data_IF_129010731328
#
_entry.id   IF_129010731328
#
_cell.length_a   1.000
_cell.length_b   1.000
_cell.length_c   1.000
_cell.angle_alpha   90.00
_cell.angle_beta   90.00
_cell.angle_gamma   90.00
#
_symmetry.space_group_name_H-M   'P 1'
#
loop_
_entity.id
_entity.type
_entity.pdbx_description
1 polymer ?
#
# COMPACT_ATOMS: atom_id res chain seq x y z
N UNK A 1 -25.71 -39.26 -65.37
CA UNK A 1 -24.44 -39.15 -65.06
C UNK A 1 -23.80 -37.92 -65.09
N UNK A 2 -23.66 -37.53 -63.67
CA UNK A 2 -23.97 -36.11 -63.21
C UNK A 2 -22.55 -35.24 -63.80
N UNK A 3 -22.38 -34.42 -64.26
CA UNK A 3 -21.03 -33.70 -64.53
C UNK A 3 -21.14 -32.54 -63.49
N UNK A 4 -20.19 -32.71 -62.55
CA UNK A 4 -19.84 -31.79 -61.35
C UNK A 4 -18.84 -30.65 -61.88
N UNK A 5 -18.33 -29.71 -62.35
CA UNK A 5 -17.95 -28.55 -62.34
C UNK A 5 -17.75 -27.35 -61.32
N UNK A 6 -16.56 -27.81 -60.60
CA UNK A 6 -16.57 -27.07 -59.42
C UNK A 6 -15.58 -25.97 -59.69
N UNK A 7 -16.08 -24.65 -59.42
CA UNK A 7 -15.37 -23.24 -60.23
C UNK A 7 -15.11 -22.55 -58.73
N UNK A 8 -13.81 -22.29 -58.09
CA UNK A 8 -13.60 -21.48 -57.14
C UNK A 8 -12.87 -20.57 -57.81
N UNK A 9 -13.41 -19.47 -57.01
CA UNK A 9 -12.85 -18.06 -57.05
C UNK A 9 -11.77 -17.85 -55.53
N UNK A 10 -10.75 -17.68 -55.47
CA UNK A 10 -9.75 -16.53 -55.74
C UNK A 10 -10.16 -15.32 -54.56
N UNK A 11 -9.45 -15.39 -53.79
CA UNK A 11 -9.68 -14.24 -52.68
C UNK A 11 -8.54 -12.64 -53.53
N UNK A 12 -9.29 -11.92 -53.10
CA UNK A 12 -8.63 -10.74 -52.88
C UNK A 12 -8.71 -9.42 -51.89
N UNK A 13 -7.64 -9.77 -51.99
CA UNK A 13 -7.12 -8.45 -50.48
C UNK A 13 -7.21 -6.68 -51.26
N UNK A 14 -8.12 -6.41 -50.72
CA UNK A 14 -8.09 -4.56 -51.08
C UNK A 14 -7.69 -4.27 -49.99
N UNK A 15 -6.58 -3.41 -49.67
CA UNK A 15 -5.90 -2.54 -48.89
C UNK A 15 -6.47 -1.14 -48.47
N UNK A 16 -6.92 -0.93 -47.75
CA UNK A 16 -7.22 0.55 -47.60
C UNK A 16 -6.62 1.07 -47.05
N UNK A 17 -5.70 1.87 -47.53
CA UNK A 17 -4.60 2.94 -47.06
C UNK A 17 -5.78 4.27 -46.44
N UNK A 18 -6.32 3.91 -44.69
CA UNK A 18 -6.79 5.07 -44.45
C UNK A 18 -5.56 6.47 -43.99
N UNK A 19 -5.30 7.42 -44.36
CA UNK A 19 -4.58 8.56 -44.42
C UNK A 19 -5.04 8.96 -42.65
N UNK A 20 -4.46 8.55 -41.76
CA UNK A 20 -5.15 9.73 -40.62
C UNK A 20 -4.36 10.43 -40.21
N UNK A 21 -5.55 11.81 -40.80
CA UNK A 21 -5.69 13.25 -40.46
C UNK A 21 -5.29 13.19 -38.99
N UNK A 22 -4.05 13.97 -38.33
CA UNK A 22 -3.59 14.29 -37.02
C UNK A 22 -4.46 15.31 -36.74
N UNK A 23 -5.61 15.45 -36.46
CA UNK A 23 -6.42 16.55 -35.93
C UNK A 23 -5.92 16.57 -34.45
N UNK A 24 -5.38 17.30 -34.16
CA UNK A 24 -4.49 17.93 -33.04
C UNK A 24 -5.78 18.42 -31.96
N UNK A 25 -6.47 17.85 -31.32
CA UNK A 25 -6.93 18.25 -30.29
C UNK A 25 -6.84 19.51 -29.24
N UNK A 26 -7.67 20.14 -29.39
CA UNK A 26 -7.54 21.89 -28.85
C UNK A 26 -7.73 21.29 -27.30
N UNK A 27 -6.34 22.26 -26.98
CA UNK A 27 -6.56 22.84 -25.65
C UNK A 27 -7.09 22.30 -23.97
N UNK A 28 -6.48 20.98 -23.76
CA UNK A 28 -6.75 20.44 -22.50
C UNK A 28 -6.08 21.50 -21.19
N UNK A 29 -7.53 22.31 -20.82
CA UNK A 29 -7.85 23.08 -19.48
C UNK A 29 -7.35 21.85 -18.82
N UNK A 30 -6.13 21.97 -18.12
CA UNK A 30 -5.82 21.40 -16.75
C UNK A 30 -6.39 21.82 -15.85
N UNK A 31 -7.46 21.38 -14.61
CA UNK A 31 -8.24 22.35 -13.37
C UNK A 31 -6.66 22.62 -12.88
N UNK A 32 -6.44 23.90 -12.93
CA UNK A 32 -5.44 24.20 -11.70
C UNK A 32 -5.45 23.99 -10.08
N UNK A 33 -5.35 22.86 -9.82
CA UNK A 33 -5.19 22.94 -8.38
C UNK A 33 -4.53 23.72 -7.36
N UNK A 34 -5.16 25.41 -6.84
CA UNK A 34 -4.56 26.03 -6.44
C UNK A 34 -4.70 25.72 -4.56
N UNK A 35 -3.91 25.12 -4.09
CA UNK A 35 -3.87 25.60 -2.77
C UNK A 35 -3.93 26.98 -2.03
N UNK A 36 -4.94 27.40 -1.52
CA UNK A 36 -5.12 28.36 -1.25
C UNK A 36 -4.51 28.51 0.29
N UNK A 37 -3.63 28.58 0.11
CA UNK A 37 -2.87 29.38 1.58
C UNK A 37 -3.19 30.68 1.83
N UNK A 38 -4.51 30.43 2.97
CA UNK A 38 -4.56 31.82 3.23
C UNK A 38 -3.56 32.40 4.08
N UNK A 39 -2.96 33.36 3.75
CA UNK A 39 -2.02 34.56 4.11
C UNK A 39 -2.99 35.43 4.61
N UNK A 40 -2.72 36.34 6.12
CA UNK A 40 -2.81 37.20 6.23
C UNK A 40 -3.10 37.46 7.90
N UNK A 41 -1.59 37.00 8.72
CA UNK A 41 -0.83 38.40 9.27
C UNK A 41 -1.03 38.91 10.47
N UNK A 42 -0.74 39.02 11.22
CA UNK A 42 0.41 39.73 12.18
C UNK A 42 0.95 38.78 13.41
N UNK A 43 2.29 39.03 13.97
CA UNK A 43 3.04 39.43 14.77
C UNK A 43 4.06 39.24 14.37
N UNK A 44 5.38 40.56 14.13
CA UNK A 44 6.56 40.41 13.62
C UNK A 44 7.04 40.02 15.26
N UNK A 45 8.10 39.07 15.74
CA UNK A 45 8.94 38.95 16.31
C UNK A 45 10.40 38.97 15.97
N UNK A 46 11.52 40.05 16.78
CA UNK A 46 12.92 39.93 15.64
C UNK A 46 13.65 38.67 16.42
N UNK A 47 14.20 38.80 14.75
CA UNK A 47 15.12 37.15 14.58
C UNK A 47 16.69 37.74 15.41
N UNK A 48 16.92 36.73 16.01
CA UNK A 48 18.23 37.14 17.05
C UNK A 48 19.66 36.71 16.33
N UNK A 49 20.39 38.01 15.85
CA UNK A 49 21.61 38.18 14.77
C UNK A 49 22.59 37.59 16.15
N UNK A 50 24.11 37.43 16.16
CA UNK A 50 25.03 36.74 16.79
C UNK A 50 25.53 37.76 17.94
N UNK A 51 26.08 37.41 19.07
CA UNK A 51 27.31 38.08 19.61
C UNK A 51 27.22 39.69 19.78
N UNK A 52 26.96 39.70 21.11
CA UNK A 52 27.16 40.63 22.11
C UNK A 52 27.61 40.38 23.20
N UNK A 53 28.83 39.69 24.25
CA UNK A 53 29.75 39.11 24.89
C UNK A 53 29.23 40.94 26.01
N UNK A 54 28.85 41.11 27.18
CA UNK A 54 29.52 41.20 28.20
C UNK A 54 28.37 41.50 29.39
N UNK A 55 28.49 40.74 30.68
CA UNK A 55 28.42 41.47 32.15
C UNK A 55 26.92 41.15 32.66
N UNK A 56 27.14 39.91 33.47
CA UNK A 56 26.19 40.47 34.47
C UNK A 56 26.81 39.84 35.76
N UNK A 57 26.80 40.03 36.98
CA UNK A 57 27.58 39.64 37.66
C UNK A 57 26.83 38.76 38.73
N UNK A 58 27.26 37.86 38.74
CA UNK A 58 27.14 36.35 39.53
C UNK A 58 27.26 36.74 40.98
N UNK A 59 26.25 36.97 41.67
CA UNK A 59 25.42 36.96 43.12
C UNK A 59 24.65 36.51 43.27
N UNK A 60 24.42 35.17 43.82
CA UNK A 60 23.49 34.18 44.06
C UNK A 60 23.90 32.81 44.29
N UNK A 61 24.17 32.99 45.64
CA UNK A 61 24.54 31.74 46.58
C UNK A 61 23.64 30.65 46.20
N UNK A 62 23.89 29.27 46.17
CA UNK A 62 23.27 28.07 46.92
C UNK A 62 22.41 27.31 45.79
N UNK A 63 22.30 25.95 44.60
CA UNK A 63 21.25 25.72 44.21
C UNK A 63 22.08 24.88 43.43
N UNK A 64 22.71 23.41 43.97
CA UNK A 64 23.04 22.65 43.09
C UNK A 64 21.34 21.71 42.44
N UNK A 65 20.84 22.28 41.61
CA UNK A 65 20.01 21.00 41.05
C UNK A 65 21.13 19.88 40.59
N UNK A 66 20.88 18.73 41.09
CA UNK A 66 21.07 17.83 40.73
C UNK A 66 20.18 17.22 39.88
N UNK A 67 20.56 17.21 38.42
CA UNK A 67 19.80 16.62 37.24
C UNK A 67 19.74 15.00 37.83
N UNK A 68 18.71 14.74 38.38
CA UNK A 68 18.57 13.13 38.87
C UNK A 68 18.61 12.64 37.68
N UNK A 69 19.46 12.05 37.11
CA UNK A 69 19.46 10.73 35.97
C UNK A 69 18.46 10.17 36.66
N UNK A 70 17.12 10.88 36.16
CA UNK A 70 15.93 9.54 36.16
C UNK A 70 16.47 8.31 34.95
N UNK A 71 16.06 6.89 35.07
CA UNK A 71 16.00 6.31 34.27
C UNK A 71 15.50 6.66 32.73
N UNK A 72 16.52 6.78 32.08
CA UNK A 72 15.84 6.39 30.50
C UNK A 72 14.87 5.42 30.38
N UNK A 73 13.75 5.05 30.61
CA UNK A 73 13.09 4.14 30.38
C UNK A 73 13.03 3.37 29.36
N UNK A 74 14.13 2.47 28.90
CA UNK A 74 14.01 1.60 28.00
C UNK A 74 13.25 1.27 27.65
N UNK A 75 12.76 1.26 26.41
CA UNK A 75 11.18 0.89 25.88
C UNK A 75 10.95 -0.61 26.43
N UNK A 76 9.87 -0.98 27.07
CA UNK A 76 9.41 -2.22 27.43
C UNK A 76 9.34 -3.41 26.84
N UNK A 77 9.59 -4.60 26.86
CA UNK A 77 9.85 -5.82 26.45
C UNK A 77 8.43 -5.73 25.30
N UNK A 78 9.21 -6.56 24.12
CA UNK A 78 8.52 -6.94 22.98
C UNK A 78 7.18 -7.70 23.44
N UNK A 79 5.76 -6.88 23.24
CA UNK A 79 4.83 -7.40 24.13
C UNK A 79 4.23 -8.41 22.48
N UNK A 80 4.61 -9.80 22.87
CA UNK A 80 4.12 -10.36 21.39
C UNK A 80 2.49 -10.55 21.52
N UNK A 81 1.90 -10.15 20.10
CA UNK A 81 0.53 -10.30 20.36
C UNK A 81 0.05 -11.58 19.69
N UNK A 82 -1.08 -12.57 20.00
CA UNK A 82 -1.13 -13.59 19.32
C UNK A 82 -2.52 -12.81 18.32
N UNK A 83 -2.07 -13.56 17.10
CA UNK A 83 -2.86 -12.99 16.16
C UNK A 83 -3.55 -14.74 15.23
N UNK A 84 -4.68 -14.20 14.95
CA UNK A 84 -5.56 -15.21 14.51
C UNK A 84 -5.51 -15.53 12.70
N UNK A 85 -5.71 -16.29 12.18
CA UNK A 85 -6.06 -16.85 10.39
C UNK A 85 -6.91 -15.69 10.00
N UNK A 86 -7.42 -15.83 8.99
CA UNK A 86 -8.43 -14.50 8.30
C UNK A 86 -9.87 -15.45 8.42
N UNK A 87 -9.92 -16.67 9.00
CA UNK A 87 -10.90 -17.52 8.54
C UNK A 87 -12.09 -17.60 7.39
N UNK A 88 -13.10 -17.91 7.70
CA UNK A 88 -14.03 -17.94 6.73
C UNK A 88 -15.22 -16.66 6.20
N UNK A 89 -15.30 -15.97 7.45
CA UNK A 89 -16.54 -14.86 7.28
C UNK A 89 -15.35 -13.43 7.03
N UNK A 90 -16.18 -12.71 6.48
CA UNK A 90 -15.75 -11.84 5.63
C UNK A 90 -15.47 -10.34 6.97
N UNK A 91 -14.61 -9.68 7.31
CA UNK A 91 -14.19 -9.11 8.40
C UNK A 91 -14.15 -7.51 8.05
N UNK A 92 -14.96 -6.80 8.99
CA UNK A 92 -14.95 -5.11 8.54
C UNK A 92 -14.03 -4.69 9.31
N UNK A 93 -12.98 -3.96 8.53
CA UNK A 93 -11.98 -2.71 9.51
C UNK A 93 -12.45 -1.90 10.17
N UNK A 94 -11.82 -1.53 11.62
CA UNK A 94 -11.93 -0.89 12.45
C UNK A 94 -11.48 0.34 12.11
N UNK A 95 -11.72 1.76 12.44
CA UNK A 95 -10.43 2.57 12.26
C UNK A 95 -9.87 3.09 13.64
N UNK A 96 -10.51 2.15 14.43
CA UNK A 96 -9.94 2.57 16.17
C UNK A 96 -8.74 1.09 16.38
N UNK A 97 -8.67 0.20 15.79
CA UNK A 97 -7.64 -0.89 15.69
C UNK A 97 -7.79 -1.71 14.41
N UNK A 98 -6.17 -2.09 14.07
CA UNK A 98 -5.70 -2.18 12.97
C UNK A 98 -6.07 -4.04 13.24
N UNK A 99 -6.52 -4.28 12.06
CA UNK A 99 -7.39 -5.73 11.62
C UNK A 99 -5.62 -6.80 11.22
N UNK A 100 -4.90 -7.55 12.43
CA UNK A 100 -3.79 -8.21 12.16
C UNK A 100 -4.07 -9.58 12.13
N UNK A 101 -4.06 -10.31 11.02
CA UNK A 101 -4.36 -11.83 10.20
C UNK A 101 -2.90 -12.13 9.91
N UNK A 102 -2.81 -13.57 10.60
CA UNK A 102 -1.60 -14.66 10.42
C UNK A 102 -2.17 -15.10 8.74
N UNK A 103 -0.97 -15.44 8.34
CA UNK A 103 -1.43 -15.74 6.49
C UNK A 103 0.05 -16.76 6.09
N UNK A 104 -0.28 -17.73 5.97
CA UNK A 104 0.51 -19.06 5.41
C UNK A 104 1.28 -18.58 4.12
N UNK A 105 2.56 -18.66 3.52
CA UNK A 105 3.08 -18.83 3.04
C UNK A 105 3.17 -19.62 2.29
N UNK A 106 3.16 -20.08 0.41
CA UNK A 106 3.17 -21.33 -0.30
C UNK A 106 4.66 -21.88 -0.10
N UNK A 107 5.59 -21.05 -0.15
CA UNK A 107 6.82 -21.59 -0.19
C UNK A 107 7.77 -20.77 0.76
N UNK A 108 8.61 -21.37 1.40
CA UNK A 108 9.73 -20.53 1.74
C UNK A 108 10.91 -20.55 1.53
N UNK A 109 12.07 -19.57 1.41
CA UNK A 109 13.68 -19.48 1.20
C UNK A 109 13.72 -20.16 0.18
N UNK A 110 13.08 -19.41 -1.40
CA UNK A 110 13.49 -19.50 -2.16
C UNK A 110 14.42 -19.25 -2.89
N UNK A 111 14.96 -20.10 -4.32
CA UNK A 111 16.16 -19.23 -4.54
C UNK A 111 16.22 -18.36 -6.08
N UNK A 112 16.93 -17.44 -6.18
CA UNK A 112 17.06 -16.05 -7.19
C UNK A 112 16.06 -16.88 -8.22
N UNK A 113 16.65 -18.05 -8.96
CA UNK A 113 16.23 -18.30 -10.10
C UNK A 113 14.40 -18.53 -9.81
N UNK A 114 14.00 -18.90 -9.04
CA UNK A 114 12.86 -19.42 -8.43
C UNK A 114 11.92 -17.95 -8.57
N UNK A 115 12.60 -16.82 -7.73
CA UNK A 115 12.19 -14.89 -7.70
C UNK A 115 11.88 -14.60 -8.73
N UNK A 116 12.99 -15.20 -9.98
CA UNK A 116 12.63 -14.11 -11.20
C UNK A 116 11.99 -14.99 -12.09
N UNK A 117 10.58 -16.47 -11.55
CA UNK A 117 10.05 -16.60 -12.63
C UNK A 117 8.98 -17.12 -12.21
N UNK A 118 8.74 -16.98 -10.35
CA UNK A 118 7.72 -16.43 -10.03
C UNK A 118 7.67 -15.20 -8.92
N UNK A 119 6.70 -14.40 -8.47
CA UNK A 119 6.37 -13.58 -8.42
C UNK A 119 5.59 -13.69 -6.93
N UNK A 120 5.52 -13.58 -5.13
CA UNK A 120 5.01 -14.13 -4.42
C UNK A 120 3.99 -12.58 -4.38
N UNK A 121 2.17 -12.94 -4.16
CA UNK A 121 1.57 -11.91 -4.25
C UNK A 121 0.75 -11.85 -3.48
N UNK A 122 0.35 -10.83 -2.28
CA UNK A 122 -0.49 -10.52 -1.21
C UNK A 122 -2.01 -10.56 -1.87
N UNK A 123 -2.92 -11.13 -2.25
CA UNK A 123 -3.96 -10.41 -2.77
C UNK A 123 -4.98 -11.11 -1.35
N UNK A 124 -5.57 -9.51 -1.48
CA UNK A 124 -6.97 -9.18 -0.71
C UNK A 124 -7.93 -8.98 -1.70
N UNK A 125 -9.46 -9.45 -1.63
CA UNK A 125 -10.35 -10.41 -2.10
C UNK A 125 -11.20 -9.63 -1.60
N UNK A 126 -12.30 -9.72 -2.73
CA UNK A 126 -13.91 -9.37 -2.01
C UNK A 126 -14.08 -7.81 -1.07
N UNK A 127 -12.98 -7.13 -1.57
CA UNK A 127 -12.85 -5.75 -0.70
C UNK A 127 -14.35 -4.89 -1.22
N UNK A 128 -15.22 -4.58 0.10
CA UNK A 128 -16.45 -4.14 -0.26
C UNK A 128 -16.67 -2.61 0.44
N UNK A 129 -16.86 -1.73 -0.10
CA UNK A 129 -16.59 -0.07 -0.09
C UNK A 129 -17.88 0.65 -0.35
N UNK A 130 -18.07 2.11 -0.13
CA UNK A 130 -19.09 2.33 -0.51
C UNK A 130 -18.86 3.52 -1.73
N UNK A 131 -19.32 3.27 -2.38
CA UNK A 131 -19.05 4.13 -3.60
C UNK A 131 -18.83 5.59 -3.82
N UNK A 132 -19.80 6.41 -3.08
CA UNK A 132 -19.76 7.25 -2.85
C UNK A 132 -18.75 8.58 -1.65
N UNK A 133 -18.17 7.34 -1.12
CA UNK A 133 -17.61 7.81 -0.05
C UNK A 133 -15.87 7.56 -0.64
N UNK A 134 -14.81 8.45 -0.08
CA UNK A 134 -13.45 8.18 -0.47
C UNK A 134 -13.02 7.04 1.03
N UNK A 135 -12.66 5.64 0.68
CA UNK A 135 -12.51 4.70 1.83
C UNK A 135 -10.68 4.69 1.74
N UNK A 136 -10.08 4.73 2.01
CA UNK A 136 -8.45 4.14 2.21
C UNK A 136 -8.09 3.65 3.58
N UNK A 137 -7.35 1.97 3.45
CA UNK A 137 -6.34 1.57 3.99
C UNK A 137 -5.09 1.25 4.11
N UNK A 138 -4.51 1.10 4.50
CA UNK A 138 -2.83 1.06 4.78
C UNK A 138 -2.83 -0.48 4.61
N UNK A 139 -1.74 -1.27 4.17
CA UNK A 139 -1.26 -2.84 4.08
C UNK A 139 -0.16 -3.02 4.86
N UNK A 140 0.35 -3.49 5.90
CA UNK A 140 1.97 -3.88 5.97
C UNK A 140 1.85 -5.12 6.57
N UNK A 141 3.23 -5.20 6.68
CA UNK A 141 3.29 -6.67 6.78
C UNK A 141 5.21 -7.00 7.59
N UNK A 142 4.61 -7.94 8.29
CA UNK A 142 5.35 -8.23 9.60
C UNK A 142 5.71 -10.14 9.28
N UNK A 143 6.96 -9.84 9.17
CA UNK A 143 7.91 -11.80 9.70
C UNK A 143 6.84 -12.24 11.07
N UNK A 144 5.99 -13.64 10.83
CA UNK A 144 5.20 -13.83 12.02
C UNK A 144 6.51 -14.90 12.92
N UNK A 145 6.34 -14.66 14.15
CA UNK A 145 6.81 -15.57 14.76
C UNK A 145 6.34 -16.86 15.57
N UNK A 146 6.15 -17.91 14.95
CA UNK A 146 4.56 -18.60 15.15
C UNK A 146 3.56 -18.09 14.67
N UNK A 147 2.73 -17.83 15.54
CA UNK A 147 1.51 -17.46 15.62
C UNK A 147 1.87 -16.55 16.13
N UNK A 148 2.60 -15.61 16.42
CA UNK A 148 3.14 -14.18 17.40
C UNK A 148 3.36 -13.12 16.80
N UNK A 149 2.96 -11.82 16.84
CA UNK A 149 2.89 -10.68 15.93
C UNK A 149 3.60 -9.58 16.86
N UNK A 150 4.76 -9.09 16.49
CA UNK A 150 5.29 -7.93 17.43
C UNK A 150 4.28 -7.05 17.06
N UNK A 151 5.23 -6.14 18.96
CA UNK A 151 3.77 -4.78 19.08
C UNK A 151 3.84 -3.64 17.70
N UNK A 152 4.86 -4.01 16.76
CA UNK A 152 4.77 -2.97 15.72
C UNK A 152 4.02 -3.73 14.19
N UNK A 153 3.57 -3.05 13.26
CA UNK A 153 2.99 -3.10 12.16
C UNK A 153 3.77 -3.90 10.76
N UNK A 154 4.91 -3.63 10.67
CA UNK A 154 5.55 -4.12 9.92
C UNK A 154 6.37 -3.12 8.73
N UNK A 155 6.87 -3.49 7.90
CA UNK A 155 6.80 -2.27 6.69
C UNK A 155 5.36 -2.44 5.65
N UNK A 156 5.44 -1.63 5.28
CA UNK A 156 4.11 -0.73 4.33
C UNK A 156 4.66 -1.42 2.93
N UNK A 157 3.38 -2.54 2.75
CA UNK A 157 3.49 -3.28 1.43
C UNK A 157 2.15 -2.52 0.38
N UNK A 158 1.53 -2.06 0.78
CA UNK A 158 0.51 -1.14 0.14
C UNK A 158 -0.40 -0.02 0.22
N UNK A 159 -1.19 0.67 -0.02
CA UNK A 159 -2.59 1.09 0.30
C UNK A 159 -3.42 0.97 -0.87
N UNK A 160 -4.32 0.54 -0.34
CA UNK A 160 -5.84 0.53 -1.25
C UNK A 160 -6.40 2.14 -1.31
N UNK A 161 -6.70 2.97 -2.30
CA UNK A 161 -7.35 4.13 -1.93
C UNK A 161 -8.24 4.08 -3.43
N UNK A 162 -9.86 4.16 -2.51
CA UNK A 162 -10.83 4.48 -3.35
C UNK A 162 -11.78 5.82 -3.57
N UNK A 163 -11.83 6.65 -4.73
CA UNK A 163 -11.97 8.03 -4.53
C UNK A 163 -13.58 7.64 -4.95
N UNK A 164 -14.17 8.89 -4.67
CA UNK A 164 -15.87 8.75 -4.64
C UNK A 164 -15.81 9.16 -6.47
N UNK A 165 -16.79 8.67 -6.65
CA UNK A 165 -17.43 8.94 -8.05
C UNK A 165 -18.58 8.55 -7.95
N UNK A 166 -19.83 9.72 -8.37
CA UNK A 166 -21.41 9.70 -9.03
C UNK A 166 -21.28 9.34 -10.22
N UNK A 167 -22.32 8.63 -9.73
CA UNK A 167 -22.98 7.50 -10.76
C UNK A 167 -24.53 7.44 -10.55
N UNK A 168 -25.42 7.38 -11.46
CA UNK A 168 -26.13 7.15 -10.60
C UNK A 168 -27.17 6.38 -10.35
N UNK A 169 -26.19 5.05 -10.83
CA UNK A 169 -26.11 3.63 -10.70
C UNK A 169 -25.41 2.81 -9.65
N UNK A 170 -24.67 3.72 -8.47
CA UNK A 170 -23.51 3.06 -8.11
C UNK A 170 -23.69 2.23 -7.64
N UNK A 171 -23.59 0.84 -7.92
CA UNK A 171 -23.72 -0.61 -7.28
C UNK A 171 -22.50 -0.76 -6.05
N UNK A 172 -22.57 -1.13 -5.65
CA UNK A 172 -21.16 -1.30 -4.56
C UNK A 172 -20.82 -2.99 -5.43
N UNK A 173 -19.39 -2.47 -5.70
CA UNK A 173 -18.25 -3.43 -6.75
C UNK A 173 -17.54 -3.95 -5.84
N UNK A 174 -16.89 -5.61 -5.81
CA UNK A 174 -16.24 -5.84 -4.79
C UNK A 174 -14.98 -5.32 -5.79
N UNK A 175 -14.06 -5.01 -5.28
CA UNK A 175 -12.98 -4.56 -5.75
C UNK A 175 -11.66 -5.54 -4.88
N UNK A 176 -10.29 -5.85 -5.51
CA UNK A 176 -9.14 -6.44 -5.16
C UNK A 176 -7.96 -5.80 -5.10
N UNK A 177 -7.47 -6.33 -4.06
CA UNK A 177 -5.75 -6.11 -4.32
C UNK A 177 -4.86 -6.68 -4.01
N UNK A 178 -3.40 -6.46 -4.70
CA UNK A 178 -2.77 -7.51 -5.45
C UNK A 178 -1.25 -6.69 -5.03
N UNK A 179 -0.55 -7.18 -4.50
CA UNK A 179 0.77 -6.44 -4.14
C UNK A 179 1.86 -7.63 -3.72
N UNK A 180 3.43 -7.37 -4.71
CA UNK A 180 4.07 -7.87 -5.03
C UNK A 180 4.55 -8.23 -3.16
N UNK A 181 5.18 -9.15 -2.87
CA UNK A 181 5.99 -9.57 -2.17
C UNK A 181 7.67 -9.76 -1.69
N UNK A 182 7.51 -10.37 -3.51
CA UNK A 182 9.39 -11.12 -3.23
C UNK A 182 10.37 -9.53 -2.80
N UNK A 183 9.95 -8.31 -3.52
CA UNK A 183 10.96 -7.59 -3.23
C UNK A 183 11.35 -7.43 -1.65
N UNK A 184 9.97 -7.07 -1.19
CA UNK A 184 9.72 -7.09 0.26
C UNK A 184 9.74 -7.73 1.32
N UNK A 185 10.25 -8.90 1.23
CA UNK A 185 10.46 -10.39 2.13
C UNK A 185 12.32 -10.18 2.11
N UNK A 186 12.66 -9.60 0.80
CA UNK A 186 14.41 -9.51 0.96
C UNK A 186 14.74 -8.43 1.58
N UNK A 187 14.27 -7.23 1.81
CA UNK A 187 14.21 -5.98 1.92
C UNK A 187 14.03 -5.96 3.96
N UNK A 188 13.09 -6.87 4.38
CA UNK A 188 12.86 -7.08 5.70
C UNK A 188 13.62 -8.63 6.07
N UNK A 189 14.49 -9.05 5.35
CA UNK A 189 14.90 -10.19 5.64
C UNK A 189 14.23 -11.37 6.04
N UNK A 190 13.20 -11.54 6.02
CA UNK A 190 12.06 -12.20 5.81
C UNK A 190 12.14 -13.68 4.91
N UNK A 191 12.82 -13.92 4.44
CA UNK A 191 12.75 -14.90 3.17
C UNK A 191 11.94 -16.23 3.57
N UNK A 192 12.63 -16.77 4.65
CA UNK A 192 12.41 -17.90 5.72
C UNK A 192 11.87 -18.36 6.94
N UNK A 193 10.67 -16.65 7.24
CA UNK A 193 9.33 -16.82 7.46
C UNK A 193 8.41 -18.01 6.80
N UNK A 194 7.64 -18.97 7.77
CA UNK A 194 6.52 -19.79 6.87
C UNK A 194 5.07 -18.75 6.70
N UNK A 195 5.00 -18.21 8.04
CA UNK A 195 3.80 -17.02 7.91
C UNK A 195 3.79 -15.97 7.85
N UNK A 196 3.04 -14.92 7.43
CA UNK A 196 3.02 -13.48 7.77
C UNK A 196 2.03 -13.05 8.50
N UNK A 197 2.28 -11.68 9.31
CA UNK A 197 1.44 -11.28 9.75
C UNK A 197 1.23 -9.93 9.00
N UNK A 198 0.06 -9.96 8.49
CA UNK A 198 -0.58 -8.91 7.43
C UNK A 198 -1.54 -7.91 8.30
N UNK A 199 -1.33 -6.64 8.53
CA UNK A 199 -1.88 -5.49 8.65
C UNK A 199 -2.85 -4.90 8.73
N UNK A 200 -3.74 -4.61 8.68
CA UNK A 200 -4.58 -3.61 7.57
C UNK A 200 -5.03 -2.51 8.18
N UNK A 201 -4.73 -1.65 8.18
CA UNK A 201 -4.69 0.26 8.82
C UNK A 201 -6.15 0.82 8.23
N UNK A 202 -7.55 1.10 8.68
CA UNK A 202 -8.14 1.87 7.94
C UNK A 202 -7.78 3.31 8.43
N UNK A 203 -7.83 4.15 7.34
CA UNK A 203 -7.27 5.47 7.48
C UNK A 203 -8.38 6.38 7.40
N UNK A 204 -9.76 6.16 6.37
CA UNK A 204 -10.64 6.80 6.10
C UNK A 204 -11.54 6.00 5.37
N UNK A 205 -12.91 6.18 5.73
CA UNK A 205 -14.02 5.66 4.90
C UNK A 205 -14.61 4.24 5.90
N UNK A 206 -14.99 3.43 4.87
CA UNK A 206 -15.69 2.28 5.59
C UNK A 206 -14.86 1.10 4.49
N UNK A 207 -14.53 -0.30 4.84
CA UNK A 207 -13.95 -1.04 4.34
C UNK A 207 -14.65 -2.22 4.69
N UNK A 208 -14.86 -3.61 4.12
CA UNK A 208 -14.59 -5.16 4.64
C UNK A 208 -14.45 -5.91 3.67
N UNK A 209 -13.20 -6.79 4.47
CA UNK A 209 -12.43 -7.43 3.62
C UNK A 209 -12.88 -8.88 3.82
N UNK A 210 -13.31 -9.64 2.33
CA UNK A 210 -13.64 -10.80 2.01
C UNK A 210 -12.68 -11.99 2.81
N UNK A 211 -11.04 -12.07 1.99
CA UNK A 211 -10.16 -12.91 2.20
C UNK A 211 -8.84 -12.41 1.84
N UNK A 212 -7.72 -12.80 2.51
CA UNK A 212 -6.71 -12.40 2.80
C UNK A 212 -5.79 -13.94 2.31
N UNK A 213 -4.85 -14.08 0.82
CA UNK A 213 -4.60 -14.72 0.70
C UNK A 213 -3.17 -15.08 0.04
N UNK A 214 -1.75 -15.59 -0.36
CA UNK A 214 -0.75 -15.19 -0.37
C UNK A 214 -0.31 -16.37 -1.79
N UNK A 215 -0.44 -15.99 -2.74
CA UNK A 215 -0.23 -16.91 -4.02
C UNK A 215 0.93 -16.57 -5.02
N UNK A 216 1.63 -17.95 -5.48
CA UNK A 216 2.83 -17.78 -7.09
C UNK A 216 2.00 -17.28 -7.93
N UNK A 217 2.54 -16.26 -8.09
CA UNK A 217 2.09 -16.10 -9.82
C UNK A 217 3.54 -16.14 -10.97
N UNK A 218 3.06 -16.67 -12.10
CA UNK A 218 4.64 -16.25 -12.89
C UNK A 218 4.75 -14.99 -13.15
N UNK A 219 6.40 -14.97 -13.20
CA UNK A 219 6.56 -13.30 -13.47
C UNK A 219 6.75 -13.15 -14.87
N UNK A 220 6.05 -11.93 -15.97
CA UNK A 220 6.50 -11.69 -17.04
C UNK A 220 7.67 -12.22 -18.00
N UNK A 221 8.67 -12.06 -17.03
CA UNK A 221 10.00 -12.70 -18.17
C UNK A 221 10.19 -13.98 -17.83
N UNK A 222 9.33 -14.96 -16.99
CA UNK A 222 9.10 -16.58 -17.24
C UNK A 222 8.15 -16.71 -18.37
N UNK A 223 7.65 -15.55 -19.03
CA UNK A 223 6.53 -15.90 -20.45
C UNK A 223 7.02 -16.07 -21.69
N UNK A 224 8.20 -15.65 -21.72
CA UNK A 224 9.30 -15.63 -22.79
C UNK A 224 10.33 -16.01 -22.98
N UNK A 225 10.70 -17.31 -21.98
CA UNK A 225 11.21 -18.19 -22.08
C UNK A 225 10.76 -19.40 -22.72
#
# INVERSE_FOLDING_TARGET
>A
MSTGAGIVPSATVAGATSACLLQRPRSRRLPRVSCRQGSHDQSEGPRPTPLQRRGLLIAGLGGLCSVAAGPIALPEPDELLRVEEFGTQPRRLDPAAPLRVLVARPKKSRTKAEKEQEVEVLQIDAIRVDPTTATRFDVYVAAARGDLAGPGLGELAGIFLKLPYKREDSAVRMAGLKLGLTALLDDMNADDAEKLVVSLVLRAGDATVGDVTVDLRKSDMARDM
#
